data_IF_594178685810
#
_entry.id   IF_594178685810
#
_cell.length_a   1.000
_cell.length_b   1.000
_cell.length_c   1.000
_cell.angle_alpha   90.00
_cell.angle_beta   90.00
_cell.angle_gamma   90.00
#
_symmetry.space_group_name_H-M   'P 1'
#
loop_
_entity.id
_entity.type
_entity.pdbx_description
1 polymer ?
#
# COMPACT_ATOMS: atom_id res chain seq x y z
N UNK A 1 9.97 -8.59 6.95
CA UNK A 1 8.49 -8.62 6.13
C UNK A 1 7.96 -7.54 6.97
N UNK A 2 7.87 -7.46 8.02
CA UNK A 2 7.17 -7.14 9.01
C UNK A 2 7.02 -5.44 9.02
N UNK A 3 8.16 -4.72 8.32
CA UNK A 3 7.42 -3.43 7.95
C UNK A 3 6.37 -3.29 6.55
N UNK A 4 6.84 -3.56 5.57
CA UNK A 4 5.60 -3.66 4.27
C UNK A 4 4.48 -3.93 4.73
N UNK A 5 3.72 -4.71 5.62
CA UNK A 5 2.62 -4.81 6.20
C UNK A 5 1.86 -3.61 6.74
N UNK A 6 3.19 -3.03 7.51
CA UNK A 6 3.23 -1.68 8.53
C UNK A 6 2.67 -0.23 7.45
N UNK A 7 3.32 -0.25 6.33
CA UNK A 7 3.21 0.80 5.32
C UNK A 7 1.66 0.66 4.10
N UNK A 8 1.46 -0.60 3.92
CA UNK A 8 -0.01 -1.10 3.20
C UNK A 8 -0.67 -0.80 4.42
N UNK A 9 -1.13 -0.50 5.48
CA UNK A 9 -1.85 -0.23 6.40
C UNK A 9 -2.10 1.30 6.88
N UNK A 10 -0.81 1.85 6.74
CA UNK A 10 -1.24 3.11 7.32
C UNK A 10 -1.78 4.27 6.25
N UNK A 11 -2.93 4.99 7.07
CA UNK A 11 -3.88 5.70 5.97
C UNK A 11 -3.40 6.51 5.18
N UNK A 12 -2.63 7.10 5.70
CA UNK A 12 -1.91 8.18 4.25
C UNK A 12 -1.54 7.96 2.97
N UNK A 13 -0.77 6.40 2.87
CA UNK A 13 -0.01 5.50 2.44
C UNK A 13 -1.56 5.14 1.50
N UNK A 14 -2.62 4.54 1.92
CA UNK A 14 -3.51 4.01 1.84
C UNK A 14 -4.56 5.40 0.68
N UNK A 15 -4.59 6.82 1.41
CA UNK A 15 -5.15 7.83 0.58
C UNK A 15 -4.54 8.33 -0.59
N UNK A 16 -2.69 7.94 -0.41
CA UNK A 16 -2.02 8.46 -1.86
C UNK A 16 -2.39 7.37 -2.69
N UNK A 17 -2.13 6.40 -2.83
CA UNK A 17 -2.13 4.87 -3.49
C UNK A 17 -3.45 4.27 -3.65
N UNK A 18 -4.87 4.23 -2.99
CA UNK A 18 -6.52 3.88 -3.38
C UNK A 18 -6.20 3.93 -5.04
N UNK A 19 -6.71 4.88 -5.65
CA UNK A 19 -6.38 5.13 -6.77
C UNK A 19 -5.48 3.68 -7.63
N UNK A 20 -4.69 2.99 -7.31
CA UNK A 20 -3.91 1.94 -8.18
C UNK A 20 -4.57 1.15 -8.34
N UNK A 21 -5.78 0.60 -7.19
CA UNK A 21 -6.56 -0.57 -7.47
C UNK A 21 -8.21 0.42 -8.08
N UNK A 22 -8.99 -1.12 -8.44
CA UNK A 22 -10.41 -0.83 -9.32
C UNK A 22 -11.07 -0.74 -7.60
N UNK A 23 -11.91 -0.22 -7.26
CA UNK A 23 -13.08 -0.19 -6.45
C UNK A 23 -13.81 -1.61 -6.41
N UNK A 24 -13.84 -2.25 -7.52
CA UNK A 24 -14.85 -3.71 -7.41
C UNK A 24 -13.76 -4.79 -7.69
N UNK A 25 -12.38 -4.46 -7.53
CA UNK A 25 -11.21 -5.57 -7.19
C UNK A 25 -11.73 -6.43 -5.96
N UNK A 26 -11.11 -7.35 -5.95
CA UNK A 26 -10.52 -7.73 -4.18
C UNK A 26 -9.95 -7.34 -3.39
N UNK A 27 -9.01 -6.16 -4.07
CA UNK A 27 -8.36 -5.01 -3.14
C UNK A 27 -9.07 -4.02 -3.13
N UNK A 28 -10.08 -3.87 -3.63
CA UNK A 28 -10.78 -2.60 -3.54
C UNK A 28 -11.97 -2.70 -2.64
N UNK A 29 -11.90 -4.41 -2.01
CA UNK A 29 -13.30 -4.04 -1.40
C UNK A 29 -13.08 -4.71 0.11
N UNK A 30 -11.81 -5.24 0.22
CA UNK A 30 -11.11 -5.52 1.37
C UNK A 30 -9.85 -5.03 2.22
N UNK A 31 -9.53 -4.92 3.34
CA UNK A 31 -8.12 -4.16 3.75
C UNK A 31 -7.30 -5.17 3.74
N UNK A 32 -7.93 -7.09 3.96
CA UNK A 32 -6.89 -8.00 3.44
C UNK A 32 -6.65 -7.74 2.35
N UNK A 33 -7.11 -7.67 1.12
CA UNK A 33 -7.17 -8.03 0.18
C UNK A 33 -6.48 -6.53 -0.93
N UNK A 34 -6.29 -5.35 -0.22
CA UNK A 34 -5.76 -4.25 0.04
C UNK A 34 -4.27 -4.75 0.54
N UNK A 35 -3.73 -5.26 1.42
CA UNK A 35 -2.75 -5.23 2.10
C UNK A 35 -2.16 -6.05 1.51
N UNK A 36 -2.44 -7.27 0.75
CA UNK A 36 -1.82 -8.34 0.21
C UNK A 36 -1.18 -7.95 -1.38
N UNK A 37 -2.60 -7.14 -1.95
CA UNK A 37 -1.50 -6.58 -3.37
C UNK A 37 -0.70 -5.24 -3.20
N UNK A 38 -1.14 -4.48 -2.74
CA UNK A 38 0.03 -3.57 -2.19
C UNK A 38 1.40 -4.11 -1.39
N UNK A 39 1.61 -5.00 -0.47
CA UNK A 39 2.63 -5.74 0.38
C UNK A 39 3.30 -6.38 -1.08
N UNK A 40 2.79 -6.53 -2.21
CA UNK A 40 3.50 -7.52 -3.74
C UNK A 40 3.78 -6.72 -4.40
N UNK A 41 3.27 -5.38 -4.71
CA UNK A 41 3.44 -4.69 -5.65
C UNK A 41 4.91 -3.53 -5.01
N UNK A 42 4.90 -3.40 -3.79
CA UNK A 42 6.13 -2.63 -2.71
C UNK A 42 7.41 -3.90 -3.11
N UNK A 43 7.35 -5.13 -2.91
CA UNK A 43 7.85 -6.28 -3.06
C UNK A 43 8.91 -6.03 -4.20
N UNK A 44 7.68 -6.07 -5.30
CA UNK A 44 7.94 -6.10 -6.76
C UNK A 44 8.94 -5.16 -7.43
N UNK A 45 8.60 -3.95 -7.00
CA UNK A 45 9.24 -2.35 -7.87
C UNK A 45 8.45 -1.46 -6.71
N UNK A 46 9.31 -1.23 -5.64
CA UNK A 46 8.96 -0.13 -4.84
C UNK A 46 9.08 1.15 -5.53
N UNK A 47 9.77 1.16 -6.77
CA UNK A 47 10.18 2.67 -7.15
C UNK A 47 8.70 3.32 -8.03
N UNK A 48 7.47 2.71 -7.63
CA UNK A 48 6.17 3.50 -8.37
C UNK A 48 5.76 3.61 -7.09
N UNK A 49 6.12 3.83 -5.85
CA UNK A 49 5.78 4.76 -4.64
C UNK A 49 6.17 5.79 -4.75
N UNK A 50 6.28 7.24 -5.34
CA UNK A 50 7.06 8.11 -5.33
C UNK A 50 5.81 9.58 -4.93
N UNK A 51 5.22 9.36 -4.42
CA UNK A 51 4.24 10.61 -3.51
C UNK A 51 5.02 11.18 -2.66
N UNK A 52 5.79 9.76 -1.60
CA UNK A 52 6.35 10.30 -0.48
C UNK A 52 7.40 9.46 -0.58
N UNK A 53 8.61 10.09 0.35
CA UNK A 53 9.33 9.02 0.75
C UNK A 53 8.70 7.57 1.72
N UNK A 54 9.01 6.56 0.72
CA UNK A 54 8.25 4.73 2.11
C UNK A 54 8.74 5.41 3.41
N UNK A 55 9.76 5.54 4.09
CA UNK A 55 10.01 5.75 4.75
C UNK A 55 9.12 6.04 5.81
N UNK A 56 8.37 7.52 5.37
CA UNK A 56 7.65 8.40 6.04
C UNK A 56 6.60 7.75 6.34
N UNK A 57 6.25 6.45 6.08
CA UNK A 57 4.56 5.52 6.39
C UNK A 57 5.43 4.53 6.98
N UNK A 58 6.16 4.53 7.95
CA UNK A 58 7.14 3.80 9.03
C UNK A 58 6.46 4.41 10.19
N UNK A 59 6.41 5.77 10.48
CA UNK A 59 6.85 6.78 11.37
C UNK A 59 5.08 6.64 11.79
N UNK A 60 4.29 5.36 12.35
CA UNK A 60 3.22 5.28 12.77
C UNK A 60 3.10 5.49 14.17
#
# INVERSE_FOLDING_TARGET
MKHIGRIARNPQFITDYNHMVSPTSPAGQSQQGWEFEMINRLKKDASQFKKRPIRDYLEY
#
